data_IF_417273125330
#
_entry.id   IF_417273125330
#
_cell.length_a   1.000
_cell.length_b   1.000
_cell.length_c   1.000
_cell.angle_alpha   90.00
_cell.angle_beta   90.00
_cell.angle_gamma   90.00
#
_symmetry.space_group_name_H-M   'P 1'
#
loop_
_entity.id
_entity.type
_entity.pdbx_description
1 polymer ?
#
# COMPACT_ATOMS: atom_id res chain seq x y z
N UNK A 1 -12.94 0.74 -32.63
CA UNK A 1 -12.78 0.49 -30.65
C UNK A 1 -11.01 -0.02 -31.00
N UNK A 2 -10.59 0.79 -30.43
CA UNK A 2 -8.60 0.63 -30.53
C UNK A 2 -8.42 0.83 -29.73
N UNK A 3 -7.77 0.00 -28.92
CA UNK A 3 -7.16 0.00 -27.40
C UNK A 3 -5.67 1.15 -27.72
N UNK A 4 -5.48 2.32 -26.78
CA UNK A 4 -4.07 2.82 -26.46
C UNK A 4 -3.25 2.12 -25.77
N UNK A 5 -2.13 1.52 -26.04
CA UNK A 5 -0.97 1.65 -25.61
C UNK A 5 0.15 2.85 -25.35
N UNK A 6 0.13 3.16 -24.55
CA UNK A 6 1.01 4.77 -24.43
C UNK A 6 2.83 3.64 -23.79
N UNK A 7 3.84 3.13 -24.39
CA UNK A 7 5.27 3.20 -23.92
C UNK A 7 6.08 4.73 -24.16
N UNK A 8 6.57 5.20 -22.94
CA UNK A 8 7.48 6.60 -23.19
C UNK A 8 8.45 5.83 -22.36
N UNK A 9 9.56 5.54 -23.07
CA UNK A 9 10.95 5.77 -23.03
C UNK A 9 11.38 7.35 -23.86
N UNK A 10 11.99 7.99 -22.72
CA UNK A 10 12.71 9.28 -22.89
C UNK A 10 13.73 9.79 -21.80
N UNK A 11 15.08 9.13 -21.84
CA UNK A 11 16.02 10.15 -20.91
C UNK A 11 16.33 11.36 -21.51
N UNK A 12 16.46 11.87 -20.52
CA UNK A 12 16.72 13.48 -20.65
C UNK A 12 15.52 14.17 -20.60
N UNK A 13 15.16 15.73 -20.05
CA UNK A 13 16.21 16.29 -19.42
C UNK A 13 15.69 17.36 -18.76
N UNK A 14 15.91 17.78 -17.20
CA UNK A 14 15.66 18.78 -16.53
C UNK A 14 14.67 19.65 -16.02
N UNK A 15 13.38 19.30 -15.94
CA UNK A 15 12.03 19.75 -14.95
C UNK A 15 10.97 19.31 -14.86
N UNK A 16 11.65 18.10 -14.34
CA UNK A 16 10.12 17.10 -14.11
C UNK A 16 9.67 17.23 -12.55
N UNK A 17 8.76 18.36 -12.78
CA UNK A 17 7.60 18.34 -11.69
C UNK A 17 6.89 17.26 -11.23
N UNK A 18 7.89 16.15 -10.24
CA UNK A 18 7.47 14.80 -10.12
C UNK A 18 6.56 14.72 -9.20
N UNK A 19 5.69 14.73 -9.98
CA UNK A 19 4.34 14.23 -9.74
C UNK A 19 4.75 12.60 -9.23
N UNK A 20 5.73 12.11 -8.09
CA UNK A 20 5.57 11.02 -7.32
C UNK A 20 4.58 10.49 -7.40
N UNK A 21 3.74 10.08 -8.12
CA UNK A 21 2.75 8.79 -7.66
C UNK A 21 3.00 8.08 -6.23
N UNK A 22 2.76 8.87 -4.96
CA UNK A 22 2.84 8.18 -3.82
C UNK A 22 1.56 7.78 -3.86
N UNK A 23 1.64 6.27 -3.98
CA UNK A 23 0.56 4.99 -3.46
C UNK A 23 1.02 5.33 -2.02
N UNK A 24 -0.66 5.59 -1.64
CA UNK A 24 -1.10 6.05 -0.33
C UNK A 24 -1.60 4.91 -0.28
N UNK A 25 -1.32 4.58 1.48
CA UNK A 25 -2.07 3.58 2.22
C UNK A 25 -3.17 4.16 3.15
N UNK A 26 -4.18 3.62 2.88
CA UNK A 26 -5.04 4.45 4.29
C UNK A 26 -5.58 2.80 4.95
N UNK A 27 -6.09 3.20 6.26
CA UNK A 27 -7.06 2.34 7.19
C UNK A 27 -7.45 2.74 8.41
N UNK A 28 -8.63 2.36 7.47
CA UNK A 28 -10.27 3.18 8.95
C UNK A 28 -10.76 1.68 9.42
N UNK A 29 -10.73 1.93 11.06
CA UNK A 29 -11.39 1.00 12.00
C UNK A 29 -12.66 1.59 12.59
N UNK A 30 -14.03 0.68 12.48
CA UNK A 30 -14.58 1.21 13.37
C UNK A 30 -14.81 0.08 14.46
N UNK A 31 -15.08 -0.09 15.98
CA UNK A 31 -15.10 -0.99 16.56
C UNK A 31 -15.55 -0.33 17.65
N UNK A 32 -17.36 -0.82 17.67
CA UNK A 32 -18.28 -0.19 18.57
C UNK A 32 -18.41 1.14 18.14
N UNK A 33 -18.09 1.95 19.28
CA UNK A 33 -18.82 3.86 19.26
C UNK A 33 -16.92 4.05 19.14
N UNK A 34 -16.15 3.27 18.72
CA UNK A 34 -14.62 3.99 18.14
C UNK A 34 -14.14 4.06 17.04
N UNK A 35 -13.89 5.31 16.34
CA UNK A 35 -12.92 5.60 14.90
C UNK A 35 -11.66 5.55 14.83
N UNK A 36 -10.98 4.78 14.08
CA UNK A 36 -9.60 5.46 14.10
C UNK A 36 -9.55 5.09 12.65
N UNK A 37 -8.75 6.41 12.25
CA UNK A 37 -8.21 6.45 10.68
C UNK A 37 -7.06 6.84 10.17
N UNK A 38 -6.17 6.09 9.66
CA UNK A 38 -4.65 6.07 9.33
C UNK A 38 -4.76 6.34 7.79
N UNK A 39 -3.48 7.52 7.61
CA UNK A 39 -3.29 7.63 6.32
C UNK A 39 -1.40 7.74 6.34
N UNK A 40 -1.05 6.97 5.27
CA UNK A 40 0.40 6.87 5.30
C UNK A 40 0.73 7.01 3.87
N UNK A 41 2.08 7.10 3.28
CA UNK A 41 2.63 6.78 2.26
C UNK A 41 2.97 5.67 2.19
N UNK A 42 2.91 4.50 0.66
CA UNK A 42 3.13 3.52 1.10
C UNK A 42 4.27 2.55 1.30
N UNK A 43 3.99 2.08 2.37
CA UNK A 43 5.38 1.31 3.07
C UNK A 43 5.73 0.10 2.99
N UNK A 44 6.64 -0.31 1.96
CA UNK A 44 7.05 -1.36 1.26
C UNK A 44 7.73 -2.06 2.13
N UNK A 45 8.94 -1.76 2.77
CA UNK A 45 9.84 -2.80 3.80
C UNK A 45 9.61 -2.12 4.98
N UNK A 46 10.71 -2.71 5.68
CA UNK A 46 11.17 -2.60 7.22
C UNK A 46 12.07 -1.07 7.27
N UNK A 47 12.92 -1.79 6.45
CA UNK A 47 13.90 -0.09 6.13
C UNK A 47 13.00 1.15 6.17
N UNK A 48 12.02 1.09 5.24
CA UNK A 48 10.91 2.63 5.20
C UNK A 48 10.24 2.83 6.40
N UNK A 49 9.54 1.88 7.29
CA UNK A 49 9.72 2.10 9.05
C UNK A 49 10.62 2.50 9.69
N UNK A 50 11.82 1.86 10.19
CA UNK A 50 13.22 2.22 10.50
C UNK A 50 13.56 3.69 10.06
N UNK A 51 13.72 4.03 9.38
CA UNK A 51 13.80 5.77 8.76
C UNK A 51 12.86 6.15 9.00
N UNK A 52 11.70 6.14 9.54
CA UNK A 52 10.66 7.09 9.85
C UNK A 52 10.65 7.93 10.80
N UNK A 53 9.74 9.17 11.02
CA UNK A 53 9.62 9.13 12.15
C UNK A 53 9.38 8.83 13.52
N UNK A 54 8.50 7.97 13.47
CA UNK A 54 7.97 7.26 14.31
C UNK A 54 8.15 5.40 13.85
N UNK A 55 9.01 4.90 14.03
CA UNK A 55 9.82 3.72 13.62
C UNK A 55 8.37 2.33 14.40
N UNK A 56 8.46 2.85 16.21
CA UNK A 56 7.51 2.08 16.90
C UNK A 56 6.03 2.00 16.52
N UNK A 57 5.79 2.70 16.08
CA UNK A 57 4.10 3.38 15.87
C UNK A 57 4.19 2.74 14.37
N UNK A 58 4.67 2.99 13.50
CA UNK A 58 4.61 2.79 11.87
C UNK A 58 4.92 0.84 11.84
N UNK A 59 5.66 0.12 13.17
CA UNK A 59 5.95 -1.11 12.47
C UNK A 59 4.94 -1.59 13.32
N UNK A 60 3.96 -1.45 14.12
CA UNK A 60 2.67 -2.40 14.57
C UNK A 60 2.06 -2.05 13.39
N UNK A 61 1.89 -0.86 12.43
CA UNK A 61 1.02 -0.70 11.61
C UNK A 61 0.89 -1.66 10.07
N UNK A 62 2.54 -1.79 9.83
CA UNK A 62 2.91 -2.56 8.99
C UNK A 62 2.72 -4.20 9.05
N UNK A 63 2.72 -4.52 10.60
CA UNK A 63 2.53 -5.65 10.69
C UNK A 63 0.89 -6.03 10.99
N UNK A 64 0.02 -5.11 11.29
CA UNK A 64 -1.40 -5.26 11.21
C UNK A 64 -2.03 -5.19 9.55
N UNK A 65 -1.28 -4.50 9.04
CA UNK A 65 -1.45 -4.53 7.01
C UNK A 65 -0.94 -5.57 6.49
N UNK A 66 -0.19 -6.46 7.12
CA UNK A 66 0.41 -7.59 6.74
C UNK A 66 -0.58 -8.85 7.12
N UNK A 67 -1.09 -8.78 8.39
CA UNK A 67 -2.15 -9.85 8.70
C UNK A 67 -3.14 -9.63 8.28
N UNK A 68 -3.68 -8.48 8.05
CA UNK A 68 -5.10 -8.32 7.14
C UNK A 68 -4.93 -8.60 5.99
N UNK A 69 -3.83 -8.51 4.91
CA UNK A 69 -3.64 -9.15 3.75
C UNK A 69 -3.71 -10.38 3.91
N UNK A 70 -2.86 -11.39 4.69
CA UNK A 70 -3.06 -12.82 5.15
C UNK A 70 -3.96 -13.49 5.08
N UNK A 71 -4.90 -12.91 5.99
CA UNK A 71 -6.55 -13.27 6.41
C UNK A 71 -7.51 -13.22 4.87
N UNK A 72 -7.26 -11.98 3.86
CA UNK A 72 -8.29 -11.69 3.04
C UNK A 72 -7.71 -12.83 1.88
N UNK A 73 -6.20 -12.83 2.34
CA UNK A 73 -5.87 -13.47 0.86
C UNK A 73 -6.51 -15.35 1.46
N UNK A 74 -5.93 -15.60 2.49
CA UNK A 74 -6.75 -17.03 2.91
C UNK A 74 -7.98 -17.17 2.85
N UNK A 75 -9.11 -16.30 3.01
CA UNK A 75 -10.22 -16.24 3.04
C UNK A 75 -10.60 -16.34 1.16
N UNK A 76 -10.11 -15.90 0.65
CA UNK A 76 -10.19 -15.80 -0.69
C UNK A 76 -10.10 -16.98 -1.38
N UNK A 77 -8.61 -17.61 -0.65
CA UNK A 77 -8.04 -18.69 -1.54
C UNK A 77 -8.88 -19.62 -1.06
N UNK A 78 -9.51 -20.03 0.19
CA UNK A 78 -10.71 -21.03 0.93
C UNK A 78 -11.71 -20.64 0.10
N UNK A 79 -12.60 -19.63 0.40
CA UNK A 79 -13.63 -19.81 -0.52
C UNK A 79 -13.59 -19.91 -1.99
N UNK A 80 -13.04 -19.35 -2.65
CA UNK A 80 -12.44 -19.60 -3.88
C UNK A 80 -12.30 -20.54 -4.68
N UNK A 81 -11.34 -21.31 -3.84
CA UNK A 81 -10.08 -22.31 -4.37
C UNK A 81 -8.89 -21.50 -5.37
N UNK A 82 -8.71 -20.48 -5.53
CA UNK A 82 -7.44 -20.28 -6.60
C UNK A 82 -6.88 -19.50 -6.04
N UNK A 83 -5.91 -19.97 -6.45
CA UNK A 83 -4.38 -19.31 -5.78
C UNK A 83 -4.31 -17.73 -6.16
N UNK A 84 -4.07 -16.94 -5.47
CA UNK A 84 -3.72 -15.80 -5.82
C UNK A 84 -2.15 -15.41 -6.21
N UNK A 85 -1.93 -14.66 -7.16
CA UNK A 85 -0.66 -14.50 -7.34
C UNK A 85 -0.28 -13.00 -6.98
#
# INVERSE_FOLDING_TARGET
MGSRYANNNSYKTDMIRKEVYVHKSELEIIIGDEHISFMTSKIDSLIDVNQSKDPAGLRVFYYLLQDLKCLVFGLTELHFKIKPI
#
